data_IF_291605366775
#
_entry.id   IF_291605366775
#
_cell.length_a   1.000
_cell.length_b   1.000
_cell.length_c   1.000
_cell.angle_alpha   90.00
_cell.angle_beta   90.00
_cell.angle_gamma   90.00
#
_symmetry.space_group_name_H-M   'P 1'
#
loop_
_entity.id
_entity.type
_entity.pdbx_description
1 polymer ?
#
# COMPACT_ATOMS: atom_id res chain seq x y z
N UNK A 1 4.87 3.76 0.86
CA UNK A 1 5.91 2.58 0.96
C UNK A 1 7.28 3.04 0.95
N UNK A 2 7.80 2.26 1.85
CA UNK A 2 9.59 2.51 1.96
C UNK A 2 9.53 1.47 0.86
N UNK A 3 11.16 2.57 0.44
CA UNK A 3 11.86 2.37 -1.25
C UNK A 3 12.91 3.43 -1.19
N UNK A 4 13.87 2.78 -2.09
CA UNK A 4 15.29 3.37 -2.11
C UNK A 4 14.00 4.81 -2.74
N UNK A 5 13.55 4.93 -3.96
CA UNK A 5 13.25 6.13 -4.37
C UNK A 5 12.10 7.03 -3.74
N UNK A 6 11.77 6.17 -2.43
CA UNK A 6 11.02 7.12 -1.36
C UNK A 6 10.97 6.83 0.07
N UNK A 7 12.19 7.17 0.37
CA UNK A 7 12.96 6.59 1.27
C UNK A 7 12.08 7.41 3.10
N UNK A 8 11.88 6.55 3.77
CA UNK A 8 11.08 6.18 5.19
C UNK A 8 11.22 7.62 6.20
N UNK A 9 12.24 8.56 5.67
CA UNK A 9 12.85 9.17 6.64
C UNK A 9 13.11 10.70 5.63
N UNK A 10 12.68 10.64 4.50
CA UNK A 10 12.05 11.58 3.42
C UNK A 10 11.96 13.23 4.42
N UNK A 11 12.03 13.99 3.78
CA UNK A 11 11.45 15.19 4.25
C UNK A 11 10.40 15.04 4.28
N UNK A 12 9.25 14.77 3.56
CA UNK A 12 7.92 14.79 3.42
C UNK A 12 7.34 13.62 4.34
N UNK A 13 8.12 12.53 4.77
CA UNK A 13 7.88 11.31 5.39
C UNK A 13 6.44 11.84 6.76
N UNK A 14 6.73 12.41 7.16
CA UNK A 14 6.26 13.08 8.63
C UNK A 14 4.64 13.23 8.24
N UNK A 15 4.63 14.05 7.07
CA UNK A 15 3.31 15.03 6.42
C UNK A 15 2.47 13.49 6.00
N UNK A 16 3.26 13.23 5.37
CA UNK A 16 2.41 11.97 4.51
C UNK A 16 1.62 10.45 5.69
N UNK A 17 2.47 10.28 6.36
CA UNK A 17 1.85 9.41 7.64
C UNK A 17 0.72 10.67 8.19
N UNK A 18 0.65 11.63 8.36
CA UNK A 18 0.03 11.98 8.68
C UNK A 18 -1.64 12.04 8.30
N UNK A 19 -1.14 12.12 6.79
CA UNK A 19 -2.67 11.84 6.19
C UNK A 19 -3.44 10.18 6.24
N UNK A 20 -3.12 8.95 7.02
CA UNK A 20 -3.11 7.88 7.23
C UNK A 20 -3.38 7.42 8.43
N UNK A 21 -4.78 6.42 8.64
CA UNK A 21 -5.32 5.85 9.74
C UNK A 21 -4.21 5.46 10.67
N UNK A 22 -3.12 4.42 9.99
CA UNK A 22 -2.05 3.66 10.41
C UNK A 22 -0.87 4.06 10.05
N UNK A 23 -0.39 5.38 11.11
CA UNK A 23 0.49 6.40 10.53
C UNK A 23 2.33 6.03 10.52
N UNK A 24 2.24 5.03 9.30
CA UNK A 24 3.30 4.17 8.97
C UNK A 24 3.49 3.57 7.73
N UNK A 25 4.78 3.82 6.92
CA UNK A 25 4.83 3.85 5.67
C UNK A 25 4.46 2.45 5.24
N UNK A 26 3.51 1.81 4.63
CA UNK A 26 3.64 0.29 3.88
C UNK A 26 5.31 -0.46 3.88
N UNK A 27 4.85 -1.77 3.74
CA UNK A 27 6.25 -2.42 2.80
C UNK A 27 5.97 -2.88 1.68
N UNK A 28 7.31 -3.13 0.81
CA UNK A 28 6.69 -3.70 -0.64
C UNK A 28 6.05 -5.23 -0.54
N UNK A 29 6.52 -6.03 0.31
CA UNK A 29 5.62 -6.77 0.70
C UNK A 29 3.89 -7.10 1.04
N UNK A 30 3.56 -5.92 1.56
CA UNK A 30 1.84 -5.61 1.50
C UNK A 30 1.41 -5.82 0.25
N UNK A 31 1.88 -4.97 -0.49
CA UNK A 31 1.68 -4.66 -2.08
C UNK A 31 1.30 -6.04 -2.77
N UNK A 32 2.87 -6.72 -2.27
CA UNK A 32 3.09 -8.22 -3.12
C UNK A 32 2.31 -9.05 -2.67
N UNK A 33 1.77 -8.89 -1.63
CA UNK A 33 1.15 -9.68 -0.85
C UNK A 33 -0.44 -9.81 -1.67
N UNK A 34 -0.94 -8.45 -1.66
CA UNK A 34 -2.58 -8.46 -2.24
C UNK A 34 -2.31 -8.75 -4.11
N UNK A 35 -0.71 -8.33 -4.47
CA UNK A 35 -0.81 -9.47 -6.04
C UNK A 35 -1.08 -10.61 -6.00
N UNK A 36 -0.07 -11.42 -4.85
CA UNK A 36 -0.10 -12.87 -5.04
C UNK A 36 -1.21 -13.40 -5.06
N UNK A 37 -2.82 -12.37 -4.12
CA UNK A 37 -3.83 -12.85 -3.54
C UNK A 37 -4.78 -12.22 -5.66
N UNK A 38 -4.42 -11.59 -6.21
CA UNK A 38 -4.94 -11.24 -7.13
C UNK A 38 -5.06 -12.20 -8.27
N UNK A 39 -3.88 -12.71 -8.45
CA UNK A 39 -2.52 -13.91 -9.29
C UNK A 39 -3.20 -15.26 -8.74
N UNK A 40 -4.20 -15.20 -7.70
CA UNK A 40 -4.33 -17.09 -7.17
C UNK A 40 -5.57 -17.00 -8.03
N UNK A 41 -5.81 -18.45 -8.04
CA UNK A 41 -7.26 -19.15 -8.17
C UNK A 41 -8.11 -18.36 -7.54
N UNK A 42 -7.94 -18.16 -6.40
CA UNK A 42 -8.94 -17.95 -5.54
C UNK A 42 -9.89 -16.52 -5.53
N UNK A 43 -8.83 -15.53 -6.46
CA UNK A 43 -9.47 -14.21 -7.14
C UNK A 43 -9.98 -14.56 -8.58
N UNK A 44 -10.16 -15.73 -9.38
CA UNK A 44 -11.10 -15.91 -10.60
C UNK A 44 -12.20 -15.02 -11.50
N UNK A 45 -13.07 -14.50 -10.13
CA UNK A 45 -13.94 -13.67 -10.53
C UNK A 45 -13.53 -12.31 -10.12
N UNK A 46 -12.75 -11.87 -9.58
CA UNK A 46 -12.34 -10.34 -9.15
C UNK A 46 -11.43 -9.59 -10.56
N UNK A 47 -12.57 -8.99 -11.03
CA UNK A 47 -12.25 -8.48 -12.33
C UNK A 47 -13.12 -6.73 -12.41
N UNK A 48 -12.36 -5.91 -12.71
CA UNK A 48 -13.10 -4.12 -12.87
C UNK A 48 -12.31 -3.57 -11.22
N UNK A 49 -12.44 -4.21 -10.45
CA UNK A 49 -12.56 -3.20 -8.93
C UNK A 49 -10.94 -2.45 -8.92
N UNK A 50 -11.01 -1.63 -8.36
CA UNK A 50 -9.40 -1.03 -7.61
C UNK A 50 -9.57 -1.45 -6.00
N UNK A 51 -8.24 -1.96 -6.02
CA UNK A 51 -7.82 -2.56 -4.67
C UNK A 51 -7.04 -1.48 -3.83
N UNK A 52 -7.23 -0.94 -2.73
CA UNK A 52 -6.64 -0.05 -2.00
C UNK A 52 -5.64 -0.01 -1.16
N UNK A 53 -4.28 -0.21 -1.08
CA UNK A 53 -3.71 -0.89 -0.04
C UNK A 53 -2.61 0.56 0.27
N UNK A 54 -3.49 1.08 1.14
CA UNK A 54 -2.67 2.52 1.65
C UNK A 54 -2.70 2.92 3.05
N UNK A 55 -2.82 2.27 3.58
CA UNK A 55 -3.21 2.55 5.22
C UNK A 55 -4.15 3.92 5.44
N UNK A 56 -5.01 3.86 4.95
CA UNK A 56 -6.28 4.93 5.17
C UNK A 56 -6.13 6.16 4.78
N UNK A 57 -5.31 6.48 3.54
CA UNK A 57 -4.43 7.40 2.84
C UNK A 57 -5.91 8.91 2.18
N UNK A 58 -6.60 7.71 1.98
CA UNK A 58 -8.04 8.06 1.21
C UNK A 58 -9.30 7.48 1.53
N UNK A 59 -8.76 7.76 3.17
CA UNK A 59 -10.59 6.94 4.32
C UNK A 59 -11.16 8.72 3.90
#
# INVERSE_FOLDING_TARGET
MKTDGNPEDSPYAKDLRSFMVTPQFGEPADVAAMVAFLVSPEAKFATGAAFVIDHGFTA
#
